data_IF_255140355691
#
_entry.id   IF_255140355691
#
_cell.length_a   1.000
_cell.length_b   1.000
_cell.length_c   1.000
_cell.angle_alpha   90.00
_cell.angle_beta   90.00
_cell.angle_gamma   90.00
#
_symmetry.space_group_name_H-M   'P 1'
#
loop_
_entity.id
_entity.type
_entity.pdbx_description
1 polymer ?
#
# COMPACT_ATOMS: atom_id res chain seq x y z
N UNK A 1 18.80 16.39 -1.16
CA UNK A 1 18.97 15.34 -1.04
C UNK A 1 18.02 14.23 -1.29
N UNK A 2 16.58 13.99 -1.08
CA UNK A 2 16.18 12.72 -1.19
C UNK A 2 16.14 12.65 -3.08
N UNK A 3 15.36 13.69 -3.09
CA UNK A 3 15.25 13.71 -4.60
C UNK A 3 16.09 13.40 -5.33
N UNK A 4 17.07 14.25 -5.04
CA UNK A 4 18.61 13.74 -5.65
C UNK A 4 19.45 13.01 -5.94
N UNK A 5 19.11 11.91 -4.95
CA UNK A 5 19.28 9.95 -4.49
C UNK A 5 18.65 9.93 -5.86
N UNK A 6 16.93 9.49 -5.64
CA UNK A 6 16.50 9.30 -6.88
C UNK A 6 16.69 9.22 -8.24
N UNK A 7 17.21 10.83 -8.17
CA UNK A 7 17.56 11.07 -9.81
C UNK A 7 18.62 10.13 -10.09
N UNK A 8 19.62 10.58 -9.30
CA UNK A 8 21.18 9.67 -8.98
C UNK A 8 20.54 8.46 -9.71
N UNK A 9 19.92 7.56 -8.87
CA UNK A 9 19.75 6.00 -9.24
C UNK A 9 18.93 5.67 -10.14
N UNK A 10 17.90 6.69 -11.03
CA UNK A 10 16.98 6.41 -11.92
C UNK A 10 15.83 6.05 -11.40
N UNK A 11 15.25 6.02 -10.55
CA UNK A 11 13.95 5.70 -9.80
C UNK A 11 13.04 6.82 -9.79
N UNK A 12 11.68 6.08 -10.31
CA UNK A 12 10.72 6.81 -10.47
C UNK A 12 9.81 7.00 -9.32
N UNK A 13 9.83 7.85 -8.52
CA UNK A 13 8.65 7.77 -7.23
C UNK A 13 7.66 7.99 -7.99
N UNK A 14 6.58 7.46 -6.87
CA UNK A 14 5.01 7.66 -6.72
C UNK A 14 4.65 7.30 -6.05
N UNK A 15 3.62 9.20 -5.64
CA UNK A 15 3.04 9.29 -3.92
C UNK A 15 1.75 8.80 -3.97
N UNK A 16 1.84 8.65 -3.06
CA UNK A 16 -0.35 8.17 -2.44
C UNK A 16 -1.21 9.28 -3.04
N UNK A 17 -2.15 9.19 -3.08
CA UNK A 17 -3.07 10.48 -2.87
C UNK A 17 -3.02 11.36 -1.67
N UNK A 18 -2.82 12.50 -1.97
CA UNK A 18 -3.03 13.08 -0.03
C UNK A 18 -4.35 12.51 0.61
N UNK A 19 -4.29 12.52 1.39
CA UNK A 19 -5.40 12.02 2.63
C UNK A 19 -5.98 10.80 2.70
N UNK A 20 -5.75 10.08 1.49
CA UNK A 20 -6.00 8.59 1.37
C UNK A 20 -5.22 7.96 1.87
N UNK A 21 -5.26 7.31 3.31
CA UNK A 21 -4.69 6.31 4.18
C UNK A 21 -4.02 5.07 3.05
N UNK A 22 -4.92 4.38 2.54
CA UNK A 22 -5.28 2.94 1.55
C UNK A 22 -4.33 3.31 0.35
N UNK A 23 -3.84 3.94 -0.31
CA UNK A 23 -2.53 4.37 -1.36
C UNK A 23 -1.30 2.92 -1.46
N UNK A 24 -1.15 3.25 0.34
CA UNK A 24 0.30 1.92 0.63
C UNK A 24 -0.13 1.15 1.20
N UNK A 25 -1.49 0.18 1.68
CA UNK A 25 -2.12 -0.71 1.77
C UNK A 25 -1.24 -2.30 1.88
N UNK A 26 -0.38 -2.29 1.13
CA UNK A 26 0.42 -3.56 1.08
C UNK A 26 1.42 -3.19 1.81
N UNK A 27 2.07 -2.19 1.71
CA UNK A 27 3.38 -2.00 2.96
C UNK A 27 2.73 -1.92 4.58
N UNK A 28 1.23 -1.50 4.57
CA UNK A 28 1.25 -1.27 5.90
C UNK A 28 0.76 -2.57 6.47
N UNK A 29 0.00 -3.38 5.33
CA UNK A 29 -0.45 -4.82 5.68
C UNK A 29 1.23 -5.80 6.47
N UNK A 30 2.05 -5.44 5.60
CA UNK A 30 3.57 -5.83 5.47
C UNK A 30 3.88 -5.72 6.82
N UNK A 31 4.01 -4.18 7.69
CA UNK A 31 4.06 -3.82 8.75
C UNK A 31 3.42 -4.54 9.99
N UNK A 32 2.16 -4.44 9.86
CA UNK A 32 1.56 -5.48 11.08
C UNK A 32 1.83 -6.61 10.97
N UNK A 33 2.08 -7.53 9.97
CA UNK A 33 2.52 -8.90 9.88
C UNK A 33 3.71 -9.12 10.73
N UNK A 34 4.88 -8.33 10.56
CA UNK A 34 6.19 -8.52 10.94
C UNK A 34 6.10 -7.67 12.16
N UNK A 35 5.56 -6.72 12.68
CA UNK A 35 5.38 -6.16 14.00
C UNK A 35 4.66 -7.18 14.96
N UNK A 36 3.68 -8.23 14.37
CA UNK A 36 3.22 -9.08 15.17
C UNK A 36 3.97 -10.42 14.93
N UNK A 37 4.77 -10.80 14.12
CA UNK A 37 6.24 -11.87 14.58
C UNK A 37 6.95 -11.61 15.28
N UNK A 38 7.86 -9.67 15.58
CA UNK A 38 8.65 -9.36 16.14
C UNK A 38 8.07 -9.85 17.90
N UNK A 39 6.67 -9.25 17.71
CA UNK A 39 6.11 -9.35 19.21
C UNK A 39 5.48 -10.72 20.18
N UNK A 40 5.16 -11.49 18.96
CA UNK A 40 4.83 -13.49 19.29
C UNK A 40 6.09 -14.21 19.34
N UNK A 41 7.12 -14.00 19.20
CA UNK A 41 8.56 -14.50 18.64
C UNK A 41 9.45 -14.27 20.07
N UNK A 42 9.77 -12.70 20.22
CA UNK A 42 10.33 -12.35 20.98
C UNK A 42 11.43 -11.93 20.52
N UNK A 43 11.35 -11.71 19.48
CA UNK A 43 12.65 -11.50 18.13
C UNK A 43 12.94 -10.21 17.91
N UNK A 44 14.53 -9.77 17.30
CA UNK A 44 14.73 -8.66 16.38
C UNK A 44 13.68 -8.80 15.12
N UNK A 45 13.62 -7.30 15.01
CA UNK A 45 12.93 -6.65 13.25
C UNK A 45 13.66 -7.80 12.16
N UNK A 46 15.12 -7.84 12.23
CA UNK A 46 15.36 -8.36 11.28
C UNK A 46 15.27 -10.02 11.59
N UNK A 47 15.05 -10.91 12.28
CA UNK A 47 14.82 -12.07 12.27
C UNK A 47 13.22 -12.28 11.90
N UNK A 48 12.34 -11.08 12.15
CA UNK A 48 10.51 -11.36 12.30
C UNK A 48 10.80 -11.11 10.37
N UNK A 49 11.65 -10.01 9.80
CA UNK A 49 11.56 -9.82 8.45
C UNK A 49 11.94 -11.37 7.59
N UNK A 50 13.34 -11.76 8.14
CA UNK A 50 13.22 -13.02 7.78
C UNK A 50 12.30 -14.29 7.61
N UNK A 51 11.73 -14.65 9.06
CA UNK A 51 10.85 -15.15 8.80
C UNK A 51 9.99 -14.70 8.00
N UNK A 52 9.39 -14.02 7.98
CA UNK A 52 7.83 -13.39 6.72
C UNK A 52 8.38 -13.81 5.54
N UNK A 53 9.46 -13.16 5.15
CA UNK A 53 10.23 -13.93 3.78
C UNK A 53 9.76 -15.14 3.19
N UNK A 54 10.90 -15.91 4.60
CA UNK A 54 10.96 -17.41 4.44
C UNK A 54 9.61 -18.36 4.63
N UNK A 55 8.49 -17.90 5.40
CA UNK A 55 7.47 -18.54 5.79
C UNK A 55 6.32 -18.36 4.66
N UNK A 56 5.77 -19.45 4.61
CA UNK A 56 4.60 -19.90 3.60
C UNK A 56 3.11 -18.79 4.23
N UNK A 57 2.60 -18.41 3.13
CA UNK A 57 1.72 -17.53 3.82
C UNK A 57 0.06 -18.49 4.11
N UNK A 58 -0.07 -19.86 3.59
CA UNK A 58 -1.21 -20.71 3.70
C UNK A 58 -0.37 -21.79 4.73
N UNK A 59 1.22 -22.30 5.25
CA UNK A 59 1.29 -23.15 5.58
C UNK A 59 1.31 -24.32 4.80
N UNK A 60 0.97 -24.57 3.57
CA UNK A 60 0.62 -25.84 3.29
C UNK A 60 1.31 -25.49 1.98
N UNK A 61 1.99 -24.60 1.36
CA UNK A 61 2.85 -24.80 0.25
C UNK A 61 4.02 -23.47 0.51
N UNK A 62 5.28 -24.18 0.39
CA UNK A 62 6.36 -23.52 0.33
C UNK A 62 6.75 -22.88 -1.02
N UNK A 63 5.77 -22.62 -2.30
CA UNK A 63 6.28 -21.75 -3.15
C UNK A 63 5.74 -20.56 -3.06
N UNK A 64 4.75 -20.62 -1.76
CA UNK A 64 3.57 -19.22 -1.61
C UNK A 64 4.93 -18.40 -0.52
N UNK A 65 5.77 -18.56 -0.37
CA UNK A 65 6.89 -17.94 0.78
C UNK A 65 7.35 -16.69 -0.17
N UNK A 66 7.09 -15.33 0.50
CA UNK A 66 8.00 -14.08 -0.68
C UNK A 66 8.75 -14.08 -1.00
N UNK A 67 9.98 -14.60 -0.72
CA UNK A 67 11.24 -15.02 -1.26
C UNK A 67 11.16 -15.64 -2.53
N UNK A 68 10.46 -17.03 -2.65
CA UNK A 68 10.23 -18.23 -3.91
C UNK A 68 9.38 -17.36 -4.88
N UNK A 69 8.50 -16.21 -4.68
CA UNK A 69 7.57 -15.47 -5.39
C UNK A 69 8.92 -14.56 -6.37
N UNK A 70 9.91 -14.20 -5.54
CA UNK A 70 10.95 -13.02 -6.24
C UNK A 70 12.09 -14.05 -6.81
N UNK A 71 12.14 -15.17 -6.51
CA UNK A 71 13.26 -15.50 -6.59
C UNK A 71 13.01 -16.58 -7.67
N UNK A 72 12.09 -16.71 -8.32
CA UNK A 72 11.50 -16.91 -10.15
C UNK A 72 10.26 -17.93 -10.31
N UNK A 73 9.10 -17.88 -10.60
CA UNK A 73 8.37 -17.16 -11.68
C UNK A 73 7.26 -16.76 -11.99
N UNK A 74 6.57 -16.55 -13.30
CA UNK A 74 6.25 -15.07 -13.82
C UNK A 74 4.86 -14.75 -12.99
N UNK A 75 5.08 -13.37 -13.03
CA UNK A 75 3.83 -12.77 -12.23
C UNK A 75 2.74 -12.54 -13.38
N UNK A 76 1.60 -12.98 -12.88
CA UNK A 76 0.27 -12.63 -13.53
C UNK A 76 -0.48 -12.01 -12.23
N UNK A 77 -0.17 -10.64 -12.58
CA UNK A 77 -1.45 -9.52 -11.35
C UNK A 77 -2.53 -10.20 -11.78
N UNK A 78 -3.38 -10.34 -10.93
CA UNK A 78 -5.06 -10.56 -11.41
C UNK A 78 -5.78 -9.49 -10.50
N UNK A 79 -6.26 -8.22 -11.42
CA UNK A 79 -6.73 -7.19 -10.79
C UNK A 79 -7.79 -7.32 -9.46
N UNK A 80 -7.77 -7.02 -8.36
CA UNK A 80 -8.95 -6.84 -7.39
C UNK A 80 -9.76 -6.11 -8.39
N UNK A 81 -11.08 -6.57 -8.44
CA UNK A 81 -12.67 -5.42 -8.73
C UNK A 81 -12.83 -4.42 -7.92
N UNK A 82 -12.47 -3.27 -8.12
CA UNK A 82 -12.66 -1.98 -7.51
C UNK A 82 -14.37 -1.88 -8.10
N UNK A 83 -15.13 -1.57 -6.95
CA UNK A 83 -16.68 -1.52 -7.24
C UNK A 83 -16.48 0.52 -7.99
N UNK A 84 -17.21 0.22 -9.20
CA UNK A 84 -17.20 1.51 -10.08
C UNK A 84 -18.39 2.58 -9.50
N UNK A 85 -17.57 3.24 -8.91
CA UNK A 85 -18.54 4.83 -8.61
C UNK A 85 -17.35 5.92 -9.54
N UNK A 86 -17.87 5.97 -10.60
CA UNK A 86 -16.61 7.08 -11.58
C UNK A 86 -17.35 8.44 -11.35
N UNK A 87 -16.33 8.82 -10.87
CA UNK A 87 -16.30 10.53 -11.37
C UNK A 87 -16.07 11.15 -12.54
N UNK A 88 -16.93 11.92 -12.63
CA UNK A 88 -16.88 12.87 -13.92
C UNK A 88 -15.96 14.02 -13.52
N UNK A 89 -15.46 15.08 -14.33
CA UNK A 89 -14.76 16.13 -14.15
C UNK A 89 -16.09 16.82 -14.21
N UNK A 90 -16.27 18.27 -13.25
CA UNK A 90 -17.01 18.56 -12.71
C UNK A 90 -18.55 18.11 -11.44
N UNK A 91 -18.29 16.68 -11.09
CA UNK A 91 -18.68 16.48 -10.54
C UNK A 91 -18.64 17.36 -8.64
N UNK A 92 -20.33 17.29 -8.08
CA UNK A 92 -19.80 17.82 -6.91
C UNK A 92 -19.22 16.44 -5.71
N UNK A 93 -18.31 16.50 -5.22
CA UNK A 93 -17.81 15.77 -4.32
C UNK A 93 -17.53 16.52 -2.80
N UNK A 94 -17.59 15.41 -1.38
CA UNK A 94 -17.64 15.93 0.12
C UNK A 94 -16.06 15.28 0.35
N UNK A 95 -15.19 16.39 0.41
CA UNK A 95 -13.49 16.09 1.10
C UNK A 95 -13.46 16.22 2.06
N UNK A 96 -13.02 15.55 2.70
CA UNK A 96 -12.47 15.57 4.07
C UNK A 96 -11.67 16.57 4.42
N UNK A 97 -11.67 17.59 5.12
CA UNK A 97 -10.44 18.51 5.47
C UNK A 97 -9.08 17.86 6.62
N UNK A 98 -7.55 18.01 6.20
CA UNK A 98 -6.53 17.62 6.83
C UNK A 98 -6.88 17.45 8.27
N UNK A 99 -6.22 16.25 9.10
CA UNK A 99 -6.54 16.54 10.49
C UNK A 99 -7.32 16.38 10.94
N UNK A 100 -8.71 16.24 9.92
CA UNK A 100 -10.28 15.95 10.54
C UNK A 100 -10.34 14.99 11.19
N UNK A 101 -11.10 15.12 12.82
CA UNK A 101 -11.50 14.32 13.73
C UNK A 101 -12.81 13.80 13.25
N UNK A 102 -13.06 12.39 13.69
CA UNK A 102 -14.54 11.75 13.01
C UNK A 102 -15.50 12.36 13.08
N UNK A 103 -16.01 13.70 13.63
CA UNK A 103 -17.39 14.32 14.04
C UNK A 103 -16.93 15.44 13.04
N UNK A 104 -16.04 15.54 12.32
CA UNK A 104 -15.86 17.10 11.36
C UNK A 104 -16.12 16.80 9.76
N UNK A 105 -17.46 18.13 10.01
CA UNK A 105 -18.20 18.07 8.66
C UNK A 105 -16.66 17.86 7.35
N UNK A 106 -17.55 17.30 6.51
CA UNK A 106 -16.92 17.25 5.17
C UNK A 106 -16.79 18.63 4.23
N UNK A 107 -16.24 19.43 3.46
CA UNK A 107 -16.76 20.63 2.58
C UNK A 107 -16.93 19.86 1.48
N UNK A 108 -17.64 20.63 0.45
CA UNK A 108 -18.18 20.58 -0.35
C UNK A 108 -16.88 21.11 -1.76
N UNK A 109 -16.39 20.28 -2.43
CA UNK A 109 -15.31 20.62 -3.52
C UNK A 109 -15.86 19.66 -4.82
N UNK A 110 -15.40 20.27 -5.86
CA UNK A 110 -15.60 19.63 -7.37
C UNK A 110 -14.04 18.96 -8.25
N UNK A 111 -14.58 17.92 -8.84
CA UNK A 111 -13.45 17.10 -9.25
C UNK A 111 -13.12 17.71 -10.93
N UNK A 112 -12.00 18.63 -10.97
CA UNK A 112 -10.96 19.23 -11.72
C UNK A 112 -10.24 18.62 -12.52
N UNK A 113 -10.22 17.18 -12.59
CA UNK A 113 -9.91 16.36 -13.37
C UNK A 113 -9.31 14.49 -12.78
N UNK A 114 -10.10 13.74 -13.84
CA UNK A 114 -9.63 12.00 -12.98
C UNK A 114 -8.14 11.73 -13.92
N UNK A 115 -7.73 11.10 -13.01
CA UNK A 115 -6.62 10.40 -13.33
C UNK A 115 -6.32 8.92 -13.45
N UNK A 116 -7.29 8.34 -13.47
CA UNK A 116 -7.67 6.93 -13.88
C UNK A 116 -8.96 6.70 -14.26
N UNK A 117 -9.44 6.10 -15.49
CA UNK A 117 -10.56 5.83 -16.16
C UNK A 117 -11.54 4.27 -15.71
#
# INVERSE_FOLDING_TARGET
IFTDFIARWGVRVRYRCAYAASGNGIAKRCHRSVKVIAARKNCTVEEAMYLYNVTPRDSRNPWTAQANVVHAYAVRVRDPEEKNERFAVSDSVWVRPPGARCDTRHKKGTVTGVVSD
#
